data_IF_406071777106
#
_entry.id   IF_406071777106
#
_cell.length_a   1.000
_cell.length_b   1.000
_cell.length_c   1.000
_cell.angle_alpha   90.00
_cell.angle_beta   90.00
_cell.angle_gamma   90.00
#
_symmetry.space_group_name_H-M   'P 1'
#
loop_
_entity.id
_entity.type
_entity.pdbx_description
1 polymer ?
#
# COMPACT_ATOMS: atom_id res chain seq x y z
N UNK A 1 2.84 17.41 17.56
CA UNK A 1 1.95 17.06 18.11
C UNK A 1 1.54 16.62 19.51
N UNK A 2 0.58 17.57 20.47
CA UNK A 2 0.98 17.24 21.84
C UNK A 2 0.07 16.08 22.11
N UNK A 3 -0.06 14.92 23.37
CA UNK A 3 -0.70 13.57 23.58
C UNK A 3 -2.14 13.93 23.43
N UNK A 4 -2.48 15.17 23.80
CA UNK A 4 -4.42 15.51 24.00
C UNK A 4 -4.51 15.55 22.78
N UNK A 5 -3.57 16.37 21.60
CA UNK A 5 -3.76 16.82 20.18
C UNK A 5 -4.20 15.33 19.51
N UNK A 6 -3.56 14.26 19.46
CA UNK A 6 -3.47 12.78 19.43
C UNK A 6 -4.98 12.27 19.60
N UNK A 7 -5.38 12.29 21.05
CA UNK A 7 -6.47 11.77 21.89
C UNK A 7 -7.46 12.73 21.39
N UNK A 8 -7.56 13.55 20.63
CA UNK A 8 -8.59 14.78 20.28
C UNK A 8 -8.91 14.37 18.88
N UNK A 9 -7.84 13.90 17.67
CA UNK A 9 -8.08 13.42 16.60
C UNK A 9 -8.76 11.84 16.12
N UNK A 10 -8.27 11.21 17.32
CA UNK A 10 -8.75 10.20 17.31
C UNK A 10 -10.07 10.12 17.87
N UNK A 11 -10.55 10.57 18.50
CA UNK A 11 -12.42 10.82 19.26
C UNK A 11 -12.94 11.43 18.34
N UNK A 12 -12.47 12.43 17.18
CA UNK A 12 -12.93 13.10 16.44
C UNK A 12 -13.26 12.25 15.06
N UNK A 13 -11.87 11.24 14.56
CA UNK A 13 -12.50 9.96 13.89
C UNK A 13 -13.27 9.30 14.29
N UNK A 14 -12.89 8.69 15.38
CA UNK A 14 -13.99 7.78 16.05
C UNK A 14 -15.61 8.10 15.59
N UNK A 15 -16.11 9.84 15.97
CA UNK A 15 -17.19 10.29 15.59
C UNK A 15 -17.62 10.29 14.29
N UNK A 16 -16.17 10.20 13.40
CA UNK A 16 -16.88 10.65 11.88
C UNK A 16 -17.00 9.09 11.68
N UNK A 17 -16.28 8.30 12.02
CA UNK A 17 -16.54 6.76 11.62
C UNK A 17 -18.12 6.49 11.48
N UNK A 18 -18.46 6.97 12.99
CA UNK A 18 -19.60 6.23 13.51
C UNK A 18 -21.02 6.29 12.57
N UNK A 19 -20.97 8.07 12.25
CA UNK A 19 -21.38 8.94 11.04
C UNK A 19 -21.83 8.39 10.00
N UNK A 20 -20.63 8.11 9.48
CA UNK A 20 -20.51 7.44 8.09
C UNK A 20 -21.09 6.49 7.97
N UNK A 21 -20.87 5.45 9.12
CA UNK A 21 -21.71 3.94 8.83
C UNK A 21 -23.01 4.14 8.76
N UNK A 22 -24.02 5.09 10.10
CA UNK A 22 -24.92 5.13 9.63
C UNK A 22 -25.63 5.79 8.18
N UNK A 23 -24.93 6.87 7.72
CA UNK A 23 -25.83 7.22 6.71
C UNK A 23 -25.32 6.11 5.30
N UNK A 24 -24.21 5.23 5.31
CA UNK A 24 -23.87 4.35 4.18
C UNK A 24 -25.08 3.25 4.69
N UNK A 25 -25.39 2.80 5.82
CA UNK A 25 -26.54 2.23 6.06
C UNK A 25 -28.13 2.72 5.46
N UNK A 26 -27.72 3.76 5.58
CA UNK A 26 -29.05 4.46 4.89
C UNK A 26 -29.44 4.52 3.52
N UNK A 27 -28.03 4.76 2.71
CA UNK A 27 -28.08 5.21 1.61
C UNK A 27 -28.19 3.47 0.61
N UNK A 28 -27.56 2.27 1.68
CA UNK A 28 -27.79 1.35 1.27
C UNK A 28 -29.29 0.96 1.49
N UNK A 29 -30.51 1.10 2.02
CA UNK A 29 -31.83 0.86 2.59
C UNK A 29 -32.47 2.05 1.23
N UNK A 30 -32.09 3.12 0.36
CA UNK A 30 -32.58 3.67 0.10
C UNK A 30 -32.19 3.42 -1.69
N UNK A 31 -30.98 2.76 -1.91
CA UNK A 31 -30.62 2.28 -2.55
C UNK A 31 -30.13 3.47 -3.84
N UNK A 32 -30.61 3.52 -5.02
CA UNK A 32 -30.59 4.10 -5.93
C UNK A 32 -31.18 5.62 -5.91
N UNK A 33 -32.34 5.60 -4.96
CA UNK A 33 -33.27 6.47 -4.05
C UNK A 33 -32.12 7.86 -3.05
N UNK A 34 -30.91 7.40 -3.01
CA UNK A 34 -30.93 7.74 -1.50
C UNK A 34 -30.79 9.40 -2.15
N UNK A 35 -31.33 10.10 -1.04
CA UNK A 35 -31.03 11.64 -1.05
C UNK A 35 -30.24 12.35 -1.41
N UNK A 36 -30.12 13.12 -2.15
CA UNK A 36 -28.29 13.86 -2.45
C UNK A 36 -28.13 14.86 -1.11
N UNK A 37 -28.43 14.91 -0.02
CA UNK A 37 -28.21 15.57 1.28
C UNK A 37 -27.07 13.83 1.84
N UNK A 38 -27.57 12.91 1.96
CA UNK A 38 -27.03 11.33 2.29
C UNK A 38 -25.30 10.98 1.52
N UNK A 39 -25.59 11.54 0.06
CA UNK A 39 -24.61 11.22 -0.58
C UNK A 39 -23.33 12.29 0.02
N UNK A 40 -24.27 13.62 -0.04
CA UNK A 40 -22.91 14.91 0.26
C UNK A 40 -22.44 14.85 1.02
N UNK A 41 -22.85 14.03 2.58
CA UNK A 41 -22.35 14.13 4.12
C UNK A 41 -21.44 13.19 3.86
N UNK A 42 -21.99 11.87 3.01
CA UNK A 42 -21.16 10.94 3.08
C UNK A 42 -19.56 11.11 2.53
N UNK A 43 -19.57 11.84 1.09
CA UNK A 43 -18.48 12.31 0.88
C UNK A 43 -17.38 12.99 1.63
N UNK A 44 -18.31 14.39 1.67
CA UNK A 44 -17.84 14.95 3.26
C UNK A 44 -17.07 14.65 4.24
N UNK A 45 -17.87 13.28 4.50
CA UNK A 45 -16.97 12.63 5.61
C UNK A 45 -16.05 11.78 5.75
N UNK A 46 -16.03 11.03 4.35
CA UNK A 46 -14.67 10.66 3.89
C UNK A 46 -13.78 11.67 3.74
N UNK A 47 -13.83 12.66 3.46
CA UNK A 47 -13.15 13.36 3.30
C UNK A 47 -12.36 13.86 4.52
N UNK A 48 -13.60 14.23 5.61
CA UNK A 48 -12.43 14.59 7.07
C UNK A 48 -12.45 13.23 7.82
N UNK A 49 -12.37 12.20 7.10
CA UNK A 49 -11.95 11.31 7.64
C UNK A 49 -10.52 10.81 7.28
N UNK A 50 -10.40 11.04 6.15
CA UNK A 50 -9.11 11.14 5.12
C UNK A 50 -7.90 11.94 6.02
N UNK A 51 -8.19 13.41 6.01
CA UNK A 51 -7.85 14.22 6.63
C UNK A 51 -7.25 14.34 7.76
N UNK A 52 -8.41 13.39 8.65
CA UNK A 52 -7.86 13.15 10.10
C UNK A 52 -7.11 11.95 9.93
N UNK A 53 -6.94 11.07 9.20
CA UNK A 53 -6.38 10.01 9.13
C UNK A 53 -4.77 10.32 8.74
N UNK A 54 -4.60 11.78 7.60
CA UNK A 54 -3.05 12.06 7.55
C UNK A 54 -2.38 12.60 8.70
N UNK A 55 -3.66 13.86 9.44
CA UNK A 55 -3.20 14.50 10.60
C UNK A 55 -2.41 13.07 11.97
N UNK A 56 -3.00 12.30 12.00
CA UNK A 56 -3.00 11.26 12.76
C UNK A 56 -1.64 10.42 12.33
N UNK A 57 -1.92 9.77 11.02
CA UNK A 57 -0.33 9.19 10.79
C UNK A 57 0.45 9.93 9.96
N UNK A 58 0.99 11.36 10.50
CA UNK A 58 2.21 12.17 10.21
C UNK A 58 2.70 12.38 11.69
N UNK A 59 1.61 12.45 12.64
CA UNK A 59 2.25 12.21 14.30
C UNK A 59 2.75 11.00 14.77
N UNK A 60 1.69 9.81 14.24
CA UNK A 60 2.01 8.44 14.88
C UNK A 60 2.40 7.52 14.43
N UNK A 61 3.72 8.37 13.42
CA UNK A 61 4.79 7.42 12.51
C UNK A 61 5.87 7.02 14.11
N UNK A 62 4.72 6.44 14.97
CA UNK A 62 5.78 5.68 15.62
C UNK A 62 5.65 4.14 14.86
N UNK A 63 6.49 3.80 13.60
CA UNK A 63 7.13 2.58 13.21
C UNK A 63 6.67 1.34 14.29
N UNK A 64 5.79 0.38 13.50
CA UNK A 64 5.53 -0.35 14.13
C UNK A 64 7.16 -1.39 14.58
N UNK A 65 7.10 -1.78 15.72
CA UNK A 65 8.74 -1.98 16.05
C UNK A 65 9.02 -3.52 15.64
N UNK A 66 10.63 -2.69 14.73
CA UNK A 66 11.35 -4.14 14.64
C UNK A 66 11.85 -3.66 13.15
N UNK A 67 12.92 -2.13 13.34
CA UNK A 67 14.10 -1.80 12.29
C UNK A 67 15.41 -2.64 13.33
N UNK A 68 15.14 -4.20 12.73
CA UNK A 68 17.21 -4.72 12.62
C UNK A 68 17.05 -5.20 11.04
N UNK A 69 16.42 -4.32 10.04
CA UNK A 69 16.78 -4.77 8.62
C UNK A 69 16.33 -3.22 7.92
N UNK A 70 17.22 -2.47 7.16
CA UNK A 70 17.64 -1.24 6.68
C UNK A 70 16.86 -0.31 6.13
N UNK A 71 16.25 0.77 6.75
CA UNK A 71 15.38 1.47 5.81
C UNK A 71 16.12 1.53 4.95
N UNK A 72 15.50 1.50 3.26
CA UNK A 72 16.36 1.48 2.40
C UNK A 72 16.47 3.01 2.17
N UNK A 73 17.38 3.75 1.54
CA UNK A 73 17.78 5.67 1.31
C UNK A 73 16.50 5.38 0.07
N UNK A 74 16.39 6.58 -0.31
CA UNK A 74 15.50 7.18 -1.49
C UNK A 74 16.41 6.65 -2.91
N UNK A 75 17.72 6.36 -2.67
CA UNK A 75 18.41 5.92 -3.74
C UNK A 75 18.55 4.84 -4.16
N UNK A 76 18.14 3.78 -2.97
CA UNK A 76 17.80 2.23 -2.57
C UNK A 76 16.74 1.97 -3.22
N UNK A 77 15.79 2.93 -2.76
CA UNK A 77 14.03 2.62 -3.03
C UNK A 77 14.25 2.25 -4.86
N UNK A 78 14.59 3.63 -5.63
CA UNK A 78 14.85 3.80 -7.05
C UNK A 78 15.34 2.58 -7.61
N UNK A 79 16.72 2.75 -7.37
CA UNK A 79 17.39 1.41 -7.55
C UNK A 79 16.66 0.27 -7.63
N UNK A 80 15.55 -0.31 -6.59
CA UNK A 80 15.10 -1.40 -6.43
C UNK A 80 13.42 -1.54 -7.26
N UNK A 81 12.84 -0.07 -7.70
CA UNK A 81 12.17 0.15 -8.50
C UNK A 81 12.77 -0.29 -9.84
N UNK A 82 13.95 0.62 -10.25
CA UNK A 82 14.30 0.27 -11.88
C UNK A 82 14.59 -1.11 -11.92
N UNK A 83 14.86 -1.41 -11.44
CA UNK A 83 15.28 -3.28 -11.32
C UNK A 83 13.82 -4.18 -10.94
N UNK A 84 13.08 -3.97 -10.39
CA UNK A 84 11.88 -4.27 -11.16
C UNK A 84 10.80 -4.42 -12.07
N UNK A 85 11.22 -2.83 -12.83
CA UNK A 85 11.14 -2.61 -13.74
C UNK A 85 11.38 -3.14 -14.86
N UNK A 86 12.67 -3.49 -14.91
CA UNK A 86 13.91 -4.26 -16.26
C UNK A 86 12.94 -5.99 -16.46
N UNK A 87 12.11 -6.10 -15.12
CA UNK A 87 11.38 -7.86 -15.16
C UNK A 87 10.89 -7.99 -16.31
N UNK A 88 10.88 -9.02 -17.36
CA UNK A 88 9.77 -9.18 -18.28
C UNK A 88 8.58 -9.74 -17.19
N UNK A 89 8.21 -9.87 -16.26
CA UNK A 89 6.77 -10.17 -15.83
C UNK A 89 6.57 -8.84 -15.02
N UNK A 90 6.79 -8.00 -15.43
CA UNK A 90 6.63 -6.60 -14.53
C UNK A 90 6.30 -5.50 -15.69
N UNK A 91 7.02 -5.60 -17.11
CA UNK A 91 6.73 -5.26 -18.27
C UNK A 91 5.14 -4.68 -19.01
N UNK A 92 4.30 -5.54 -18.57
CA UNK A 92 3.09 -5.81 -18.80
C UNK A 92 2.14 -5.61 -18.04
N UNK A 93 0.79 -4.17 -18.42
CA UNK A 93 0.22 -4.56 -17.13
C UNK A 93 -0.53 -6.14 -17.25
N UNK A 94 -0.66 -6.75 -17.88
CA UNK A 94 -1.53 -7.96 -17.77
C UNK A 94 -0.24 -8.62 -16.94
N UNK A 95 0.95 -9.32 -17.05
CA UNK A 95 1.63 -9.60 -16.38
C UNK A 95 2.29 -9.11 -15.19
N UNK A 96 2.41 -8.25 -14.77
CA UNK A 96 2.04 -7.56 -13.74
C UNK A 96 0.93 -7.93 -12.78
N UNK A 97 -0.39 -8.09 -13.35
CA UNK A 97 -1.30 -8.42 -12.66
C UNK A 97 -1.13 -9.88 -12.38
N UNK A 98 -0.79 -10.54 -13.21
CA UNK A 98 -0.60 -12.35 -12.70
C UNK A 98 0.48 -12.15 -11.65
N UNK A 99 1.89 -11.52 -11.52
CA UNK A 99 2.64 -11.57 -10.10
C UNK A 99 1.42 -10.97 -9.16
N UNK A 100 0.68 -9.90 -9.10
CA UNK A 100 0.06 -9.33 -7.78
C UNK A 100 -0.78 -10.56 -7.26
N UNK A 101 -1.25 -11.39 -8.51
CA UNK A 101 -2.56 -12.74 -8.36
C UNK A 101 -1.67 -13.42 -7.43
N UNK A 102 -0.34 -13.61 -7.65
CA UNK A 102 0.25 -14.88 -6.36
C UNK A 102 0.68 -14.40 -5.19
N UNK A 103 0.69 -12.94 -5.24
CA UNK A 103 1.10 -12.26 -3.46
C UNK A 103 -1.13 -12.73 -2.48
N UNK A 104 -0.49 -12.89 -1.33
CA UNK A 104 -1.64 -13.16 -0.33
C UNK A 104 -2.65 -12.09 -0.56
N UNK A 105 -3.83 -12.33 -0.60
CA UNK A 105 -5.32 -11.21 -0.74
C UNK A 105 -4.87 -10.26 0.19
N UNK A 106 -4.45 -10.12 1.30
CA UNK A 106 -4.73 -9.10 2.35
C UNK A 106 -3.36 -7.78 2.01
N UNK A 107 -2.16 -8.24 0.95
CA UNK A 107 -1.15 -7.33 0.53
C UNK A 107 -1.82 -6.98 -0.95
N UNK A 108 -1.97 -7.81 -1.92
CA UNK A 108 -3.16 -7.38 -2.75
C UNK A 108 -3.84 -6.14 -2.70
N UNK A 109 -4.81 -6.29 -1.94
CA UNK A 109 -6.00 -5.13 -1.72
C UNK A 109 -5.84 -4.08 -1.18
N UNK A 110 -4.06 -4.40 -0.42
CA UNK A 110 -3.70 -3.14 -0.30
C UNK A 110 -2.99 -2.30 -1.32
N UNK A 111 -2.72 -3.11 -2.31
CA UNK A 111 -2.09 -2.05 -3.78
C UNK A 111 -3.03 -1.22 -4.01
N UNK A 112 -2.87 -0.09 -4.38
CA UNK A 112 -3.32 1.16 -5.27
C UNK A 112 -2.87 1.28 -6.26
N UNK A 113 -3.45 0.24 -7.39
CA UNK A 113 -3.36 0.03 -8.84
C UNK A 113 -3.32 1.37 -9.20
N UNK A 114 -2.59 1.06 -10.70
CA UNK A 114 -2.11 1.94 -11.03
C UNK A 114 -1.70 2.02 -12.80
N UNK A 115 -2.62 2.51 -13.62
CA UNK A 115 -1.75 2.41 -15.41
C UNK A 115 -0.56 2.53 -15.81
N UNK A 116 -0.16 3.62 -15.54
CA UNK A 116 1.38 3.82 -15.52
C UNK A 116 2.40 2.56 -14.59
N UNK A 117 3.12 2.32 -15.65
CA UNK A 117 3.85 1.29 -15.14
C UNK A 117 4.64 1.59 -14.04
N UNK A 118 5.43 2.40 -14.28
CA UNK A 118 6.06 2.85 -13.00
C UNK A 118 5.57 3.43 -11.75
N UNK A 119 4.23 3.99 -11.97
CA UNK A 119 3.62 4.07 -10.46
C UNK A 119 3.00 2.97 -10.56
N UNK A 120 2.75 1.88 -10.72
CA UNK A 120 2.04 0.88 -10.29
C UNK A 120 3.03 -0.25 -9.40
N UNK A 121 4.44 -0.43 -10.00
CA UNK A 121 5.59 -0.93 -9.58
C UNK A 121 6.05 -0.36 -8.50
N UNK A 122 6.21 0.97 -8.01
CA UNK A 122 6.25 1.92 -6.89
C UNK A 122 4.93 1.56 -5.48
N UNK A 123 3.66 1.43 -6.19
CA UNK A 123 2.95 1.31 -5.56
C UNK A 123 2.86 -0.27 -4.79
N UNK A 124 2.99 -1.04 -6.06
CA UNK A 124 3.11 -2.57 -5.52
C UNK A 124 4.68 -2.84 -4.59
N UNK A 125 5.94 -2.49 -5.07
CA UNK A 125 7.00 -2.41 -3.48
C UNK A 125 6.35 -1.53 -2.37
N UNK A 126 6.06 -0.29 -2.78
CA UNK A 126 5.99 0.51 -1.06
C UNK A 126 4.88 -0.65 -0.51
N UNK A 127 3.73 -0.84 -0.94
CA UNK A 127 3.32 -1.86 -0.34
C UNK A 127 3.63 -2.70 0.70
N UNK A 128 4.51 -4.02 -0.33
CA UNK A 128 4.85 -4.40 -0.05
C UNK A 128 6.03 -4.53 1.03
N UNK A 129 6.42 -3.45 0.98
CA UNK A 129 7.48 -3.08 2.59
C UNK A 129 7.01 -2.82 3.60
N UNK A 130 5.78 -2.80 3.42
CA UNK A 130 5.02 -2.50 4.86
C UNK A 130 4.28 -3.80 5.76
N UNK A 131 4.79 -4.78 4.91
CA UNK A 131 4.69 -6.36 5.47
C UNK A 131 5.74 -7.29 5.78
N UNK A 132 5.61 -7.78 6.31
CA UNK A 132 6.79 -8.82 7.16
C UNK A 132 6.50 -9.78 6.12
N UNK A 133 8.38 -10.12 5.82
CA UNK A 133 7.91 -11.29 4.59
C UNK A 133 7.26 -10.38 3.14
N UNK A 134 7.29 -9.81 2.95
CA UNK A 134 6.66 -9.08 1.89
C UNK A 134 7.09 -8.87 0.75
N UNK A 135 8.67 -8.55 0.93
CA UNK A 135 9.20 -8.25 -0.32
C UNK A 135 9.97 -9.94 -0.65
N UNK A 136 10.05 -10.77 0.25
CA UNK A 136 10.11 -11.83 -0.38
C UNK A 136 9.18 -13.43 -1.24
N UNK A 137 7.87 -12.56 -0.83
CA UNK A 137 6.85 -12.72 -1.30
C UNK A 137 6.81 -12.18 -2.50
N UNK A 138 6.90 -11.17 -2.58
CA UNK A 138 6.77 -10.52 -4.12
C UNK A 138 8.46 -11.17 -4.94
N UNK A 139 9.40 -11.21 -4.45
CA UNK A 139 10.69 -12.23 -5.18
C UNK A 139 10.33 -13.52 -5.72
N UNK A 140 9.34 -13.65 -4.83
CA UNK A 140 8.81 -15.27 -4.81
C UNK A 140 8.30 -15.66 -6.27
N UNK A 141 7.17 -14.55 -6.06
CA UNK A 141 6.16 -14.67 -7.44
C UNK A 141 6.68 -13.84 -8.16
N UNK A 142 7.84 -12.89 -8.48
CA UNK A 142 8.64 -12.62 -9.64
C UNK A 142 9.16 -13.77 -9.89
N UNK A 143 10.11 -14.83 -9.26
CA UNK A 143 10.76 -16.20 -9.59
C UNK A 143 10.10 -17.36 -10.10
N UNK A 144 8.93 -17.42 -9.56
CA UNK A 144 7.99 -18.01 -10.19
C UNK A 144 7.73 -17.78 -12.05
N UNK A 145 7.72 -16.57 -12.98
CA UNK A 145 7.76 -16.06 -13.94
C UNK A 145 9.23 -15.83 -14.26
N UNK A 146 10.05 -15.60 -14.18
CA UNK A 146 11.51 -15.09 -14.63
C UNK A 146 12.51 -15.45 -14.24
N UNK A 147 12.31 -16.95 -13.72
CA UNK A 147 13.53 -17.98 -13.61
C UNK A 147 14.46 -17.88 -14.52
N UNK A 148 15.69 -18.05 -14.40
CA UNK A 148 16.85 -17.64 -15.44
C UNK A 148 16.85 -16.98 -15.87
N UNK A 149 16.09 -15.08 -15.38
CA UNK A 149 16.26 -14.36 -16.57
C UNK A 149 17.65 -13.52 -15.67
N UNK A 150 18.38 -13.16 -16.35
CA UNK A 150 19.56 -12.13 -16.57
C UNK A 150 18.99 -11.02 -14.81
N UNK A 151 17.60 -10.30 -15.28
CA UNK A 151 17.24 -9.37 -14.87
C UNK A 151 16.84 -9.72 -13.15
N UNK A 152 16.37 -10.98 -12.77
CA UNK A 152 15.99 -11.54 -11.18
C UNK A 152 17.60 -11.94 -10.83
N UNK A 153 18.40 -12.38 -11.45
CA UNK A 153 19.73 -12.39 -11.15
C UNK A 153 20.42 -11.05 -10.21
N UNK A 154 20.28 -10.09 -11.55
CA UNK A 154 20.68 -8.69 -10.91
C UNK A 154 20.02 -8.06 -9.53
N UNK A 155 18.83 -8.26 -9.83
CA UNK A 155 17.94 -8.30 -8.40
C UNK A 155 18.37 -9.21 -6.94
N UNK A 156 18.39 -10.22 -7.08
CA UNK A 156 18.94 -11.07 -6.08
C UNK A 156 20.07 -10.64 -5.51
N UNK A 157 21.02 -10.18 -6.57
CA UNK A 157 22.21 -9.65 -6.50
C UNK A 157 22.59 -8.35 -5.17
N UNK A 158 21.55 -7.33 -5.73
CA UNK A 158 21.38 -6.32 -5.06
C UNK A 158 20.81 -6.24 -4.22
N UNK A 159 19.86 -7.20 -3.92
CA UNK A 159 19.23 -7.79 -2.62
C UNK A 159 20.00 -8.16 -1.21
N UNK A 160 20.88 -9.17 -2.19
CA UNK A 160 22.07 -9.66 -1.05
C UNK A 160 22.90 -8.69 -0.39
N UNK A 161 23.31 -8.15 -1.51
CA UNK A 161 24.19 -6.55 -1.00
C UNK A 161 23.88 -5.61 -0.39
N UNK A 162 23.00 -5.40 0.01
CA UNK A 162 21.57 -4.66 0.73
C UNK A 162 21.30 -4.70 2.10
N UNK A 163 21.98 -6.20 1.84
CA UNK A 163 21.50 -7.16 3.23
C UNK A 163 19.76 -6.93 3.68
N UNK A 164 18.94 -7.22 3.01
CA UNK A 164 17.38 -6.74 2.74
C UNK A 164 16.76 -8.00 2.91
N UNK A 165 16.22 -8.20 4.25
CA UNK A 165 15.74 -9.74 4.89
C UNK A 165 14.94 -10.23 3.32
N UNK A 166 15.18 -11.11 2.95
CA UNK A 166 14.27 -12.19 1.63
C UNK A 166 14.57 -13.57 1.87
N UNK A 167 15.51 -13.82 2.36
CA UNK A 167 15.74 -15.05 2.55
C UNK A 167 14.90 -16.19 3.55
#
# INVERSE_FOLDING_TARGET
>A
MSSDDRVHLEELLRTYRRRLQVLELQAAQFGIYAPPHITIEIDDLKVHIQDTEMKLGSAGRSVPAARENGTLSTQQFQQLTERFLALPSLSTRSSRDAVVQQLPSHITNAISRHDSAKVDVVNIIRTVLNYKEGLKLLVNAVRFFDDGTEQLQALEAFLRKTNLAWY
#
